data_IF_872067871314
#
_entry.id   IF_872067871314
#
_cell.length_a   1.000
_cell.length_b   1.000
_cell.length_c   1.000
_cell.angle_alpha   90.00
_cell.angle_beta   90.00
_cell.angle_gamma   90.00
#
_symmetry.space_group_name_H-M   'P 1'
#
loop_
_entity.id
_entity.type
_entity.pdbx_description
1 polymer ?
#
# COMPACT_ATOMS: atom_id res chain seq x y z
N UNK A 1 -39.36 -36.59 71.29
CA UNK A 1 -40.77 -35.87 70.45
C UNK A 1 -40.40 -35.88 69.05
N UNK A 2 -41.14 -36.87 68.19
CA UNK A 2 -41.00 -37.06 66.86
C UNK A 2 -41.80 -35.83 66.01
N UNK A 3 -41.31 -35.02 65.73
CA UNK A 3 -42.20 -34.27 64.48
C UNK A 3 -42.34 -34.59 63.43
N UNK A 4 -43.52 -34.52 62.41
CA UNK A 4 -44.35 -35.43 61.85
C UNK A 4 -44.16 -34.35 60.36
N UNK A 5 -44.25 -34.49 59.30
CA UNK A 5 -44.26 -34.08 57.99
C UNK A 5 -44.77 -33.18 57.48
N UNK A 6 -45.92 -32.88 58.42
CA UNK A 6 -47.24 -31.83 58.02
C UNK A 6 -47.10 -30.24 58.30
N UNK A 7 -45.76 -30.18 58.88
CA UNK A 7 -45.96 -28.40 59.46
C UNK A 7 -45.23 -27.49 58.42
N UNK A 8 -44.85 -27.98 56.96
CA UNK A 8 -44.31 -26.97 56.54
C UNK A 8 -45.11 -27.14 55.17
N UNK A 9 -46.34 -26.32 55.32
CA UNK A 9 -46.91 -25.49 53.93
C UNK A 9 -47.63 -24.11 54.71
N UNK A 10 -47.35 -23.43 54.93
CA UNK A 10 -47.71 -22.01 55.09
C UNK A 10 -46.58 -21.23 55.34
N UNK A 11 -45.70 -20.61 53.99
CA UNK A 11 -45.50 -19.33 54.48
C UNK A 11 -44.96 -18.49 52.80
N UNK A 12 -45.65 -17.92 52.89
CA UNK A 12 -46.21 -16.03 52.19
C UNK A 12 -45.12 -16.57 50.69
N UNK A 13 -45.71 -16.90 49.92
CA UNK A 13 -45.22 -16.09 48.65
C UNK A 13 -44.59 -14.48 48.28
N UNK A 14 -43.83 -14.23 48.84
CA UNK A 14 -44.02 -12.56 48.39
C UNK A 14 -43.12 -12.76 47.17
N UNK A 15 -43.52 -12.08 45.82
CA UNK A 15 -43.71 -12.37 44.64
C UNK A 15 -42.40 -11.45 44.31
N UNK A 16 -40.97 -11.11 44.46
CA UNK A 16 -40.30 -9.94 44.02
C UNK A 16 -40.78 -10.10 42.36
N UNK A 17 -41.39 -9.50 41.44
CA UNK A 17 -40.97 -9.26 40.34
C UNK A 17 -40.12 -8.26 40.15
N UNK A 18 -39.04 -8.60 39.80
CA UNK A 18 -37.08 -8.21 39.56
C UNK A 18 -37.79 -7.69 38.15
N UNK A 19 -37.46 -6.91 37.49
CA UNK A 19 -37.87 -7.16 36.06
C UNK A 19 -36.54 -7.42 35.40
N UNK A 20 -37.01 -8.31 34.65
CA UNK A 20 -35.42 -8.81 33.69
C UNK A 20 -35.69 -7.68 32.64
N UNK A 21 -34.70 -6.48 33.30
CA UNK A 21 -34.51 -6.05 31.42
C UNK A 21 -33.46 -6.92 31.01
N UNK A 22 -34.38 -7.76 30.20
CA UNK A 22 -33.59 -8.69 28.98
C UNK A 22 -33.01 -7.60 28.04
N UNK A 23 -31.65 -7.40 28.38
CA UNK A 23 -30.55 -6.68 27.60
C UNK A 23 -30.42 -7.33 26.21
N UNK A 24 -30.89 -6.76 25.29
CA UNK A 24 -31.33 -7.30 23.79
C UNK A 24 -29.54 -7.30 23.79
N UNK A 25 -29.55 -8.98 23.48
CA UNK A 25 -28.55 -9.88 22.82
C UNK A 25 -28.21 -9.02 21.72
N UNK A 26 -28.01 -7.99 20.94
CA UNK A 26 -27.76 -7.73 19.64
C UNK A 26 -27.36 -8.87 19.02
N UNK A 27 -28.62 -9.68 18.60
CA UNK A 27 -28.02 -10.68 17.57
C UNK A 27 -26.35 -9.89 16.73
N UNK A 28 -25.32 -10.64 16.78
CA UNK A 28 -24.40 -10.17 15.96
C UNK A 28 -24.46 -10.67 14.81
N UNK A 29 -25.12 -9.94 14.18
CA UNK A 29 -25.74 -9.65 12.92
C UNK A 29 -24.35 -10.02 11.90
N UNK A 30 -24.95 -11.03 10.81
CA UNK A 30 -23.53 -11.28 9.77
C UNK A 30 -22.37 -10.55 9.79
N UNK A 31 -20.95 -10.75 10.26
CA UNK A 31 -20.23 -10.03 9.50
C UNK A 31 -19.49 -9.67 8.44
N UNK A 32 -19.13 -8.59 7.47
CA UNK A 32 -18.88 -7.80 6.38
C UNK A 32 -17.65 -8.59 6.59
N UNK A 33 -17.19 -9.19 5.27
CA UNK A 33 -15.15 -10.12 5.17
C UNK A 33 -14.78 -9.26 4.25
N UNK A 34 -13.28 -8.83 4.21
CA UNK A 34 -12.69 -8.68 3.27
C UNK A 34 -11.38 -9.51 3.03
N UNK A 35 -11.20 -10.09 2.17
CA UNK A 35 -10.11 -10.48 2.01
C UNK A 35 -8.66 -9.60 1.60
N UNK A 36 -7.72 -10.32 2.07
CA UNK A 36 -6.23 -9.95 2.00
C UNK A 36 -5.23 -10.52 1.42
N UNK A 37 -4.54 -10.65 0.28
CA UNK A 37 -3.40 -11.11 0.01
C UNK A 37 -2.44 -10.73 -0.10
N UNK A 38 -1.66 -11.20 1.18
CA UNK A 38 -0.18 -10.24 1.47
C UNK A 38 0.88 -11.17 1.78
N UNK A 39 2.03 -10.65 1.64
CA UNK A 39 2.93 -11.49 1.82
C UNK A 39 3.38 -11.76 3.49
N UNK A 40 2.97 -12.79 3.95
CA UNK A 40 3.12 -13.89 5.76
C UNK A 40 4.41 -13.88 5.43
N UNK A 41 5.11 -14.74 4.72
CA UNK A 41 6.55 -15.03 3.90
C UNK A 41 6.97 -15.22 3.18
N UNK A 42 8.75 -15.45 2.84
CA UNK A 42 9.30 -15.12 1.82
C UNK A 42 9.97 -13.38 1.93
N UNK A 43 10.81 -13.59 0.29
CA UNK A 43 11.42 -11.83 1.28
C UNK A 43 10.85 -10.71 1.46
N UNK A 44 9.49 -9.92 1.10
CA UNK A 44 8.36 -9.55 1.58
C UNK A 44 8.06 -9.35 2.40
N UNK A 45 8.15 -10.46 3.85
CA UNK A 45 7.44 -10.67 5.01
C UNK A 45 7.59 -9.50 5.21
N UNK A 46 8.25 -8.64 5.55
CA UNK A 46 8.56 -7.69 6.93
C UNK A 46 7.74 -6.15 6.28
N UNK A 47 7.51 -6.39 4.29
CA UNK A 47 6.69 -5.45 3.98
C UNK A 47 5.04 -6.09 4.07
N UNK A 48 4.57 -7.22 4.11
CA UNK A 48 3.30 -7.95 4.51
C UNK A 48 3.62 -7.31 6.10
N UNK A 49 4.04 -7.06 7.10
CA UNK A 49 3.40 -7.18 8.44
C UNK A 49 2.87 -5.84 8.18
N UNK A 50 3.99 -4.97 7.63
CA UNK A 50 3.46 -3.09 7.58
C UNK A 50 1.82 -3.22 6.68
N UNK A 51 1.83 -3.58 5.78
CA UNK A 51 0.91 -4.02 5.14
C UNK A 51 -0.66 -4.47 5.53
N UNK A 52 -0.37 -5.16 6.90
CA UNK A 52 -1.70 -5.95 7.94
C UNK A 52 -1.30 -5.23 8.73
N UNK A 53 -0.59 -4.40 9.52
CA UNK A 53 -1.07 -3.46 10.44
C UNK A 53 -1.59 -2.40 9.96
N UNK A 54 -1.29 -1.62 8.98
CA UNK A 54 -2.05 -0.37 7.74
C UNK A 54 -3.63 -1.16 8.00
N UNK A 55 -4.22 -2.33 7.18
CA UNK A 55 -5.44 -2.73 7.26
C UNK A 55 -6.13 -2.55 8.79
N UNK A 56 -5.35 -3.54 9.93
CA UNK A 56 -5.79 -3.85 10.87
C UNK A 56 -6.27 -2.24 11.71
N UNK A 57 -5.43 -1.33 11.95
CA UNK A 57 -5.79 -0.47 12.35
C UNK A 57 -6.69 0.44 11.77
N UNK A 58 -6.47 0.62 10.25
CA UNK A 58 -8.57 1.15 9.86
C UNK A 58 -9.38 0.32 10.41
N UNK A 59 -9.79 -1.16 9.87
CA UNK A 59 -10.47 -2.04 10.38
C UNK A 59 -10.89 -1.78 11.87
N UNK A 60 -10.39 -1.41 12.82
CA UNK A 60 -10.47 -1.18 14.08
C UNK A 60 -10.85 -0.14 14.57
N UNK A 61 -10.62 1.12 13.37
CA UNK A 61 -11.40 2.85 13.14
C UNK A 61 -12.52 2.07 12.86
N UNK A 62 -12.69 1.63 11.67
CA UNK A 62 -14.29 1.72 11.06
C UNK A 62 -15.34 0.67 12.03
N UNK A 63 -14.87 -0.53 12.71
CA UNK A 63 -15.94 -1.03 13.55
C UNK A 63 -15.81 -0.58 14.79
N UNK A 64 -14.91 0.36 15.45
CA UNK A 64 -15.38 1.15 16.47
C UNK A 64 -16.15 2.58 15.89
N UNK A 65 -16.29 2.64 15.04
CA UNK A 65 -17.20 3.74 14.55
C UNK A 65 -18.55 3.18 13.94
N UNK A 66 -19.03 1.50 14.63
CA UNK A 66 -20.33 1.31 14.57
C UNK A 66 -20.21 -0.11 12.80
N UNK A 67 -18.84 -0.20 12.46
CA UNK A 67 -18.84 -0.83 11.34
C UNK A 67 -19.43 -0.75 9.88
N UNK A 68 -19.83 -1.50 9.40
CA UNK A 68 -20.12 -1.73 7.62
C UNK A 68 -21.64 -1.44 7.39
N UNK A 69 -22.57 -1.21 7.23
CA UNK A 69 -23.86 -1.34 7.04
C UNK A 69 -24.37 -1.66 8.53
N UNK A 70 -24.18 -1.46 9.85
CA UNK A 70 -24.60 -1.65 10.94
C UNK A 70 -23.61 -2.80 11.58
N UNK A 71 -22.75 -3.60 10.81
CA UNK A 71 -21.79 -4.80 11.16
C UNK A 71 -20.74 -4.43 10.99
N UNK A 72 -19.79 -5.12 11.81
CA UNK A 72 -18.38 -5.92 12.33
C UNK A 72 -18.01 -6.24 10.76
N UNK A 73 -16.80 -5.49 10.63
CA UNK A 73 -16.25 -5.90 9.40
C UNK A 73 -14.99 -7.10 9.71
N UNK A 74 -14.42 -8.01 9.11
CA UNK A 74 -13.31 -8.90 9.52
C UNK A 74 -12.20 -8.90 7.94
N UNK A 75 -11.13 -9.28 8.81
CA UNK A 75 -10.01 -9.10 7.83
C UNK A 75 -9.75 -10.57 7.92
N UNK A 76 -9.79 -11.25 6.72
CA UNK A 76 -9.16 -12.75 6.18
C UNK A 76 -7.97 -12.53 4.98
N UNK A 77 -7.22 -13.41 6.12
CA UNK A 77 -5.83 -12.80 5.39
C UNK A 77 -5.05 -14.69 4.78
N UNK A 78 -4.48 -14.09 3.62
CA UNK A 78 -3.89 -15.43 2.86
C UNK A 78 -2.71 -14.77 2.72
N UNK A 79 -1.46 -16.11 2.59
CA UNK A 79 -0.18 -15.85 2.38
C UNK A 79 -0.29 -15.89 1.20
N UNK A 80 0.66 -14.72 0.32
CA UNK A 80 0.93 -14.51 -1.05
C UNK A 80 2.56 -15.26 -1.43
N UNK A 81 3.31 -15.98 -0.28
CA UNK A 81 5.14 -16.33 -0.18
C UNK A 81 5.56 -15.35 -1.25
N UNK A 82 5.25 -14.33 -1.39
CA UNK A 82 5.93 -13.19 -2.38
C UNK A 82 6.43 -13.94 -3.52
N UNK A 83 5.52 -14.85 -4.02
CA UNK A 83 5.20 -15.44 -5.55
C UNK A 83 4.58 -15.05 -6.00
N UNK A 84 4.18 -15.13 -8.04
CA UNK A 84 3.51 -15.03 -8.87
C UNK A 84 2.37 -16.56 -8.27
N UNK A 85 2.63 -17.34 -8.13
CA UNK A 85 1.77 -18.59 -7.81
C UNK A 85 1.12 -18.87 -6.35
N UNK A 86 2.01 -18.01 -5.85
CA UNK A 86 1.15 -17.76 -4.08
C UNK A 86 0.38 -16.76 -4.01
N UNK A 87 0.75 -15.88 -5.18
CA UNK A 87 -0.83 -15.05 -4.73
C UNK A 87 -1.87 -15.68 -5.45
N UNK A 88 -1.72 -16.07 -7.01
CA UNK A 88 -2.98 -16.88 -7.23
C UNK A 88 -3.75 -18.03 -6.60
N UNK A 89 -3.09 -18.65 -5.72
CA UNK A 89 -3.16 -19.30 -4.55
C UNK A 89 -4.47 -19.00 -4.00
N UNK A 90 -3.53 -17.47 -2.96
CA UNK A 90 -4.10 -16.79 -2.03
C UNK A 90 -5.15 -16.20 -2.15
N UNK A 91 -5.60 -15.64 -3.71
CA UNK A 91 -6.66 -14.58 -4.03
C UNK A 91 -7.85 -16.30 -4.13
N UNK A 92 -7.51 -17.37 -4.90
CA UNK A 92 -8.52 -18.71 -5.23
C UNK A 92 -9.24 -19.05 -3.79
N UNK A 93 -8.09 -18.98 -3.05
CA UNK A 93 -9.28 -19.59 -1.17
C UNK A 93 -9.38 -17.99 -0.82
N UNK A 94 -9.38 -17.50 -1.19
CA UNK A 94 -10.39 -15.70 -0.63
C UNK A 94 -11.59 -15.67 -1.37
N UNK A 95 -11.13 -16.02 -2.80
CA UNK A 95 -12.30 -16.06 -3.73
C UNK A 95 -13.09 -16.80 -3.52
N UNK A 96 -13.27 -18.27 -2.95
CA UNK A 96 -14.24 -19.29 -2.77
C UNK A 96 -15.33 -19.14 -1.69
N UNK A 97 -14.72 -17.73 -0.57
CA UNK A 97 -15.68 -17.64 -0.01
C UNK A 97 -16.44 -16.57 -0.15
N UNK A 98 -17.66 -16.69 -0.33
CA UNK A 98 -18.87 -16.58 -1.21
C UNK A 98 -19.47 -15.15 -0.17
N UNK A 99 -19.11 -14.62 1.20
CA UNK A 99 -19.53 -13.70 1.61
C UNK A 99 -18.11 -12.15 2.16
N UNK A 100 -16.97 -13.15 1.33
CA UNK A 100 -15.92 -11.71 0.92
C UNK A 100 -16.74 -10.88 -0.22
N UNK A 101 -16.76 -9.57 0.22
CA UNK A 101 -17.34 -8.18 -0.21
C UNK A 101 -16.20 -7.59 -1.38
N UNK A 102 -15.00 -7.70 -0.96
CA UNK A 102 -13.93 -6.85 -1.61
C UNK A 102 -12.43 -7.39 -1.20
N UNK A 103 -11.43 -6.88 -1.48
CA UNK A 103 -10.37 -8.06 -1.50
C UNK A 103 -9.25 -6.46 -1.34
N UNK A 104 -7.95 -6.82 -0.73
CA UNK A 104 -6.90 -6.43 -0.95
C UNK A 104 -6.03 -7.28 -1.36
N UNK A 105 -5.60 -6.76 -2.83
CA UNK A 105 -4.43 -7.02 -2.92
C UNK A 105 -2.67 -7.47 -3.02
N UNK A 106 -2.25 -7.40 -3.80
CA UNK A 106 -0.71 -7.00 -3.93
C UNK A 106 -0.47 -6.04 -3.87
N UNK A 107 0.98 -5.08 -3.24
CA UNK A 107 1.56 -4.44 -3.83
C UNK A 107 2.53 -4.47 -5.07
N UNK A 108 3.01 -5.87 -5.42
CA UNK A 108 3.88 -6.30 -6.21
C UNK A 108 3.05 -6.25 -7.56
N UNK A 109 3.75 -5.21 -8.36
CA UNK A 109 3.12 -5.07 -10.12
C UNK A 109 2.86 -6.94 -10.84
N UNK A 110 3.96 -7.58 -10.24
CA UNK A 110 4.25 -8.70 -11.21
C UNK A 110 2.88 -9.86 -10.58
N UNK A 111 2.79 -9.67 -9.29
CA UNK A 111 1.59 -10.31 -8.36
C UNK A 111 0.46 -10.29 -9.13
N UNK A 112 -0.22 -8.98 -9.24
CA UNK A 112 -1.17 -7.94 -9.75
C UNK A 112 -1.18 -8.63 -10.95
N UNK A 113 -0.35 -8.64 -12.29
CA UNK A 113 -0.59 -9.19 -13.02
C UNK A 113 -0.97 -10.68 -13.08
N UNK A 114 -0.25 -11.53 -12.49
CA UNK A 114 -0.63 -12.92 -12.59
C UNK A 114 -2.25 -13.43 -11.90
N UNK A 115 -2.42 -12.34 -10.87
CA UNK A 115 -4.05 -12.83 -9.90
C UNK A 115 -5.10 -11.37 -11.42
N UNK A 116 -5.00 -11.23 -12.28
CA UNK A 116 -6.13 -10.13 -12.68
C UNK A 116 -6.74 -10.79 -13.64
N UNK A 117 -6.47 -12.02 -14.32
CA UNK A 117 -7.51 -13.03 -15.03
C UNK A 117 -8.45 -13.55 -13.95
N UNK A 118 -8.19 -13.59 -12.88
CA UNK A 118 -8.87 -14.44 -11.74
C UNK A 118 -9.72 -13.32 -11.01
N UNK A 119 -9.34 -11.83 -10.80
CA UNK A 119 -10.33 -10.96 -10.51
C UNK A 119 -11.41 -10.68 -11.47
N UNK A 120 -10.65 -10.43 -12.89
CA UNK A 120 -11.92 -10.27 -13.96
C UNK A 120 -12.98 -11.71 -13.61
N UNK A 121 -12.84 -12.54 -13.49
CA UNK A 121 -13.76 -14.12 -14.11
C UNK A 121 -14.58 -13.49 -12.57
N UNK A 122 -13.60 -13.38 -11.00
CA UNK A 122 -14.97 -12.97 -9.76
C UNK A 122 -15.78 -12.07 -9.86
N UNK A 123 -15.34 -10.72 -10.83
CA UNK A 123 -16.57 -9.54 -10.62
C UNK A 123 -16.61 -8.94 -9.19
N UNK A 124 -15.54 -8.88 -8.49
CA UNK A 124 -15.47 -8.10 -6.77
C UNK A 124 -14.86 -7.21 -7.51
N UNK A 125 -14.69 -6.05 -6.30
CA UNK A 125 -13.50 -5.19 -6.14
C UNK A 125 -12.34 -5.40 -5.38
N UNK A 126 -10.99 -5.23 -6.54
CA UNK A 126 -9.73 -5.56 -5.77
C UNK A 126 -8.79 -4.46 -5.85
N UNK A 127 -8.92 -3.61 -4.31
CA UNK A 127 -7.40 -2.75 -4.16
C UNK A 127 -6.59 -3.16 -4.25
N UNK A 128 -5.74 -2.69 -5.16
CA UNK A 128 -4.29 -3.18 -5.12
C UNK A 128 -2.64 -1.91 -4.65
N UNK A 129 -2.02 -2.37 -4.73
CA UNK A 129 -0.87 -1.04 -4.18
C UNK A 129 0.31 -1.40 -5.28
N UNK A 130 -0.04 -1.93 -6.71
CA UNK A 130 0.95 -2.36 -7.56
C UNK A 130 0.77 -0.66 -8.27
N UNK A 131 1.77 -0.19 -8.65
CA UNK A 131 1.98 0.78 -9.67
C UNK A 131 2.23 0.79 -11.12
N UNK A 132 3.13 -0.38 -11.54
CA UNK A 132 2.59 -0.08 -13.08
C UNK A 132 1.14 0.20 -14.03
N UNK A 133 2.07 1.11 -14.52
CA UNK A 133 0.48 2.21 -15.07
C UNK A 133 -0.46 0.97 -16.07
N UNK A 134 -0.45 -0.17 -16.33
CA UNK A 134 -0.91 -0.76 -17.27
C UNK A 134 -1.97 -1.80 -16.40
N UNK A 135 -2.08 -2.17 -15.18
CA UNK A 135 -2.76 -2.89 -14.32
C UNK A 135 -4.15 -2.18 -13.87
N UNK A 136 -4.25 -0.69 -14.19
CA UNK A 136 -5.49 -0.09 -14.53
C UNK A 136 -6.59 -0.15 -15.71
N UNK A 137 -5.48 -0.33 -16.47
CA UNK A 137 -5.11 0.08 -17.98
C UNK A 137 -5.38 -0.95 -18.90
N UNK A 138 -5.69 -2.65 -18.53
CA UNK A 138 -5.66 -3.75 -18.73
C UNK A 138 -6.94 -4.10 -19.31
N UNK A 139 -8.01 -3.27 -18.66
CA UNK A 139 -9.88 -3.50 -19.40
C UNK A 139 -10.37 -4.23 -18.20
N UNK A 140 -9.61 -4.50 -17.05
CA UNK A 140 -10.45 -4.90 -16.10
C UNK A 140 -10.94 -4.23 -14.77
N UNK A 141 -12.01 -4.00 -15.09
CA UNK A 141 -12.70 -2.91 -14.09
C UNK A 141 -13.03 -3.03 -12.73
N UNK A 142 -12.26 -4.24 -12.08
CA UNK A 142 -12.48 -4.35 -10.74
C UNK A 142 -11.40 -4.23 -10.07
N UNK A 143 -9.86 -3.77 -10.76
CA UNK A 143 -8.61 -3.22 -10.23
C UNK A 143 -8.79 -2.00 -9.93
N UNK A 144 -8.38 -1.29 -8.39
CA UNK A 144 -8.78 -0.19 -7.92
C UNK A 144 -7.35 0.37 -7.35
N UNK A 145 -6.95 1.12 -7.79
CA UNK A 145 -5.08 1.24 -7.40
C UNK A 145 -5.06 2.07 -6.39
N UNK A 146 -4.82 2.17 -5.34
CA UNK A 146 -4.70 3.21 -4.15
C UNK A 146 -2.99 3.72 -3.93
N UNK A 147 -2.29 3.82 -4.94
CA UNK A 147 -1.06 4.45 -4.79
C UNK A 147 -1.04 5.05 -6.09
N UNK A 148 -0.38 6.14 -6.07
CA UNK A 148 -0.11 6.80 -7.69
C UNK A 148 0.38 5.93 -8.29
N UNK A 149 0.32 5.92 -9.79
CA UNK A 149 1.51 5.14 -10.68
C UNK A 149 2.18 5.40 -11.36
N UNK A 150 3.63 4.85 -11.78
CA UNK A 150 4.85 4.94 -11.94
C UNK A 150 4.82 6.09 -13.55
N UNK A 151 3.92 6.21 -13.79
CA UNK A 151 3.99 7.35 -15.02
C UNK A 151 4.06 8.58 -14.46
N UNK A 152 3.19 8.95 -13.04
CA UNK A 152 3.40 9.88 -11.84
C UNK A 152 5.17 10.02 -11.56
N UNK A 153 5.43 8.86 -10.94
CA UNK A 153 6.52 9.01 -10.18
C UNK A 153 7.55 9.25 -11.14
N UNK A 154 8.05 8.86 -12.57
CA UNK A 154 8.94 8.90 -13.54
C UNK A 154 8.69 10.64 -13.81
N UNK A 155 7.41 11.53 -14.06
CA UNK A 155 7.26 12.94 -14.18
C UNK A 155 7.83 13.72 -13.13
N UNK A 156 7.72 12.96 -11.97
CA UNK A 156 8.16 13.62 -10.93
C UNK A 156 9.76 13.69 -10.62
N UNK A 157 10.19 12.18 -10.61
CA UNK A 157 11.61 12.10 -10.25
C UNK A 157 12.30 13.00 -11.40
N UNK A 158 12.13 12.88 -12.85
CA UNK A 158 12.42 13.15 -13.95
C UNK A 158 12.67 15.46 -13.47
N UNK A 159 10.99 15.85 -13.37
CA UNK A 159 11.12 17.43 -12.82
C UNK A 159 11.94 17.80 -12.10
N UNK A 160 11.82 16.89 -10.63
CA UNK A 160 13.06 17.26 -9.61
C UNK A 160 13.99 17.38 -9.88
N UNK A 161 14.99 16.47 -10.24
CA UNK A 161 16.25 16.56 -11.22
C UNK A 161 16.48 17.34 -12.38
N UNK A 162 15.84 17.25 -12.91
CA UNK A 162 16.38 18.14 -14.33
C UNK A 162 15.84 19.76 -13.83
N UNK A 163 15.03 20.10 -12.92
CA UNK A 163 14.30 21.46 -12.76
C UNK A 163 14.88 22.11 -11.35
N UNK A 164 14.70 21.34 -10.46
CA UNK A 164 14.97 21.32 -9.39
C UNK A 164 16.24 21.39 -8.95
N UNK A 165 17.12 20.00 -9.20
CA UNK A 165 18.63 19.89 -9.07
C UNK A 165 19.35 20.17 -10.19
N UNK A 166 19.08 20.66 -11.35
CA UNK A 166 19.67 21.06 -12.13
C UNK A 166 20.74 20.27 -13.06
N UNK A 167 20.23 18.87 -12.78
CA UNK A 167 20.74 17.66 -13.78
C UNK A 167 20.40 17.23 -15.10
N UNK A 168 21.50 17.08 -16.16
CA UNK A 168 21.14 16.65 -17.26
C UNK A 168 21.59 15.23 -17.92
N UNK A 169 22.65 14.80 -16.62
CA UNK A 169 23.26 13.52 -17.68
C UNK A 169 23.05 12.04 -16.70
N UNK A 170 21.60 11.53 -16.72
CA UNK A 170 21.25 10.48 -15.92
C UNK A 170 21.41 9.20 -16.39
N UNK A 171 21.85 8.37 -15.37
CA UNK A 171 21.78 7.10 -15.24
C UNK A 171 20.64 6.66 -14.63
N UNK A 172 20.15 5.24 -15.61
CA UNK A 172 18.63 4.76 -14.82
C UNK A 172 19.19 2.93 -14.05
N UNK A 173 18.77 2.82 -13.02
CA UNK A 173 19.35 1.31 -12.79
C UNK A 173 17.88 1.04 -11.86
N UNK A 174 16.65 -0.05 -12.55
CA UNK A 174 16.15 -0.89 -12.56
C UNK A 174 15.96 -2.28 -12.16
N UNK A 175 14.86 -2.79 -11.40
CA UNK A 175 14.93 -4.68 -11.81
C UNK A 175 14.01 -4.60 -13.19
N UNK A 176 14.15 -6.23 -13.55
CA UNK A 176 13.81 -6.53 -14.44
C UNK A 176 12.16 -7.03 -14.25
N UNK A 177 11.48 -6.75 -13.62
CA UNK A 177 10.59 -7.52 -13.61
C UNK A 177 9.68 -5.48 -13.56
N UNK A 178 8.01 -6.16 -14.05
CA UNK A 178 6.69 -5.65 -14.18
C UNK A 178 6.77 -4.38 -13.44
N UNK A 179 7.43 -4.10 -12.44
CA UNK A 179 7.58 -2.79 -11.14
C UNK A 179 8.46 -1.67 -12.14
N UNK A 180 9.85 -2.66 -11.89
CA UNK A 180 11.14 -1.66 -12.46
C UNK A 180 11.27 -1.37 -14.04
N UNK A 181 10.57 -2.34 -14.62
CA UNK A 181 10.32 -2.17 -16.41
C UNK A 181 9.62 -1.13 -16.64
N UNK A 182 8.55 -0.75 -15.90
CA UNK A 182 7.32 -0.06 -15.89
C UNK A 182 8.30 1.52 -15.75
N UNK A 183 8.50 1.26 -14.42
CA UNK A 183 9.12 2.85 -13.70
C UNK A 183 10.60 3.03 -14.25
N UNK A 184 11.59 2.62 -14.59
CA UNK A 184 12.68 2.46 -15.46
C UNK A 184 12.25 3.65 -17.06
N UNK A 185 11.21 2.71 -17.72
CA UNK A 185 10.55 3.22 -18.91
C UNK A 185 9.95 4.40 -18.66
N UNK A 186 9.28 4.59 -17.37
CA UNK A 186 8.42 5.88 -17.51
C UNK A 186 9.71 7.29 -17.19
N UNK A 187 10.55 6.73 -16.48
CA UNK A 187 11.53 7.88 -15.93
C UNK A 187 12.40 7.95 -17.25
N UNK A 188 12.65 7.11 -18.23
CA UNK A 188 13.10 7.38 -19.35
C UNK A 188 12.43 8.56 -20.40
N UNK A 189 11.32 7.75 -20.57
CA UNK A 189 9.87 8.64 -21.37
C UNK A 189 10.10 10.27 -20.51
N UNK A 190 9.92 10.35 -19.53
CA UNK A 190 9.90 11.66 -18.52
C UNK A 190 10.97 12.60 -19.07
N UNK A 191 12.44 12.23 -18.98
CA UNK A 191 13.78 12.67 -19.77
C UNK A 191 13.89 13.04 -20.68
N UNK A 192 13.26 11.94 -21.50
CA UNK A 192 13.34 12.60 -23.04
C UNK A 192 12.31 13.45 -23.25
N UNK A 193 11.08 14.16 -22.61
CA UNK A 193 10.29 15.11 -23.16
C UNK A 193 10.62 16.67 -22.05
N UNK A 194 11.98 16.40 -21.31
CA UNK A 194 12.71 17.41 -20.80
C UNK A 194 14.13 17.48 -21.15
N UNK A 195 14.17 17.27 -22.95
CA UNK A 195 15.34 17.18 -23.43
C UNK A 195 16.43 16.60 -22.96
N UNK A 196 16.36 15.61 -21.85
CA UNK A 196 17.84 15.15 -20.89
C UNK A 196 17.75 13.78 -20.88
N UNK A 197 17.69 13.08 -22.07
CA UNK A 197 17.73 11.51 -22.46
C UNK A 197 18.63 10.71 -21.59
N UNK A 198 18.55 9.63 -21.15
CA UNK A 198 19.08 9.27 -20.16
C UNK A 198 20.80 8.86 -20.79
N UNK A 199 21.60 8.24 -20.36
CA UNK A 199 23.23 8.02 -20.96
C UNK A 199 23.25 6.60 -20.63
N UNK A 200 22.57 5.99 -19.52
CA UNK A 200 22.58 4.63 -19.27
C UNK A 200 21.50 4.48 -18.67
N UNK A 201 20.77 3.26 -19.05
CA UNK A 201 19.31 2.41 -18.63
C UNK A 201 19.87 1.08 -18.69
N UNK A 202 19.75 0.62 -17.24
CA UNK A 202 20.51 -0.99 -16.57
C UNK A 202 19.29 -1.24 -15.94
N UNK A 203 18.82 -2.49 -16.14
CA UNK A 203 18.28 -3.08 -15.34
C UNK A 203 19.43 -4.77 -15.05
N UNK A 204 18.66 -5.21 -13.84
CA UNK A 204 19.39 -6.14 -12.77
C UNK A 204 17.84 -6.78 -12.47
N UNK A 205 18.38 -8.24 -12.35
CA UNK A 205 17.95 -9.09 -11.36
C UNK A 205 17.48 -9.34 -10.31
N UNK A 206 16.34 -8.86 -9.93
CA UNK A 206 15.94 -9.33 -8.53
C UNK A 206 16.52 -10.37 -7.53
N UNK A 207 17.14 -10.37 -6.33
CA UNK A 207 17.55 -10.70 -5.47
C UNK A 207 18.84 -10.93 -6.04
N UNK A 208 19.42 -10.00 -6.00
CA UNK A 208 21.28 -10.38 -6.74
C UNK A 208 21.93 -10.09 -5.61
N UNK A 209 23.20 -10.59 -5.22
CA UNK A 209 23.98 -10.30 -4.16
C UNK A 209 24.91 -9.21 -4.76
N UNK A 210 25.41 -9.27 -5.92
CA UNK A 210 25.95 -8.72 -6.62
C UNK A 210 26.08 -7.20 -7.52
N UNK A 211 26.57 -6.11 -7.12
CA UNK A 211 25.75 -4.95 -8.04
C UNK A 211 27.15 -4.83 -8.27
N UNK A 212 28.10 -4.94 -8.08
CA UNK A 212 29.40 -4.43 -9.04
C UNK A 212 29.11 -4.38 -9.77
N UNK A 213 28.85 -4.55 -11.03
CA UNK A 213 29.32 -4.67 -12.66
C UNK A 213 27.74 -3.58 -12.73
N UNK A 214 27.06 -3.46 -11.99
CA UNK A 214 25.96 -2.66 -12.36
C UNK A 214 26.60 -0.92 -11.90
N UNK A 215 26.89 -0.87 -11.14
CA UNK A 215 27.69 0.27 -10.48
C UNK A 215 28.95 0.40 -11.10
N UNK A 216 29.54 0.00 -11.55
CA UNK A 216 30.93 0.28 -12.39
C UNK A 216 30.31 0.63 -14.19
N UNK A 217 29.53 0.15 -14.52
CA UNK A 217 28.15 0.46 -15.73
C UNK A 217 27.57 2.56 -15.21
N UNK A 218 26.98 2.25 -14.40
CA UNK A 218 26.89 4.14 -13.81
C UNK A 218 28.48 4.33 -13.77
N UNK A 219 29.32 4.06 -12.81
CA UNK A 219 30.19 5.37 -12.77
C UNK A 219 31.12 5.56 -14.51
N UNK A 220 30.90 4.74 -15.44
CA UNK A 220 31.44 4.98 -16.48
C UNK A 220 30.84 5.15 -17.19
N UNK A 221 29.13 5.57 -17.17
CA UNK A 221 28.56 6.45 -18.12
C UNK A 221 28.71 7.90 -17.90
N UNK A 222 29.64 8.32 -16.93
CA UNK A 222 29.79 9.81 -17.37
C UNK A 222 28.05 10.56 -16.35
N UNK A 223 27.69 9.89 -15.97
CA UNK A 223 26.35 10.34 -15.55
C UNK A 223 26.75 11.10 -14.22
N UNK A 224 25.81 12.71 -14.28
CA UNK A 224 25.91 13.30 -12.83
C UNK A 224 24.59 13.00 -11.79
N UNK A 225 23.40 12.19 -12.48
CA UNK A 225 22.54 12.13 -11.16
C UNK A 225 21.87 10.64 -11.67
N UNK A 226 21.63 10.01 -10.61
CA UNK A 226 20.93 8.58 -10.61
C UNK A 226 19.54 8.74 -10.09
N UNK A 227 18.66 7.50 -11.04
CA UNK A 227 17.43 7.63 -10.64
C UNK A 227 17.07 5.78 -10.57
N UNK A 228 16.23 5.37 -9.74
CA UNK A 228 16.38 3.76 -9.62
C UNK A 228 14.96 3.72 -9.08
N UNK A 229 14.94 2.29 -9.47
CA UNK A 229 13.35 1.50 -9.27
C UNK A 229 13.61 0.15 -8.78
N UNK A 230 14.16 -0.21 -7.48
CA UNK A 230 14.06 -1.38 -6.57
C UNK A 230 12.94 -1.68 -6.62
N UNK A 231 12.63 -2.95 -6.38
CA UNK A 231 11.31 -4.04 -6.30
C UNK A 231 11.28 -4.60 -4.66
N UNK A 232 12.65 -5.10 -4.10
CA UNK A 232 13.38 -5.86 -3.44
C UNK A 232 14.32 -4.62 -2.51
N UNK A 233 14.21 -3.96 -1.09
CA UNK A 233 14.60 -2.86 0.01
C UNK A 233 16.09 -3.51 -0.29
N UNK A 234 16.42 -5.00 -0.08
CA UNK A 234 17.65 -6.03 0.30
C UNK A 234 18.46 -5.80 -0.88
N UNK A 235 18.03 -5.52 -2.05
CA UNK A 235 18.53 -5.38 -3.38
C UNK A 235 19.40 -4.13 -2.99
N UNK A 236 18.35 -3.19 -3.32
CA UNK A 236 18.54 -1.58 -2.65
C UNK A 236 20.05 -1.25 -1.99
N UNK A 237 19.67 -2.00 -0.68
CA UNK A 237 20.71 -1.66 0.38
C UNK A 237 21.90 -2.37 0.06
N UNK A 238 22.07 -3.77 -0.45
CA UNK A 238 23.14 -3.99 -1.09
C UNK A 238 23.79 -3.18 -2.36
N UNK A 239 23.12 -2.38 -3.76
CA UNK A 239 23.81 -1.49 -4.13
C UNK A 239 23.90 -0.22 -3.79
N UNK A 240 23.19 0.24 -2.94
CA UNK A 240 23.20 1.24 -2.15
C UNK A 240 24.98 1.60 -1.50
N UNK A 241 25.42 0.36 -0.64
CA UNK A 241 26.67 -0.19 -0.10
C UNK A 241 27.62 0.11 -1.17
N UNK A 242 27.68 -1.24 -2.13
CA UNK A 242 28.79 -1.02 -3.27
C UNK A 242 28.60 0.13 -4.37
N UNK A 243 27.25 0.99 -4.22
CA UNK A 243 27.71 2.35 -5.12
C UNK A 243 28.67 2.72 -4.71
N UNK A 244 28.65 3.40 -3.00
CA UNK A 244 29.32 4.56 -2.13
C UNK A 244 30.83 4.16 -2.09
N UNK A 245 30.62 2.52 -1.92
CA UNK A 245 32.11 1.67 -1.64
C UNK A 245 33.12 2.26 -2.77
N UNK A 246 32.62 1.96 -4.38
CA UNK A 246 33.11 1.80 -5.42
C UNK A 246 33.34 3.69 -6.09
N UNK A 247 32.88 4.36 -4.67
CA UNK A 247 33.32 5.95 -5.32
C UNK A 247 32.02 6.57 -5.88
N UNK A 248 31.03 6.21 -6.18
CA UNK A 248 30.20 6.93 -6.82
C UNK A 248 29.28 7.77 -5.88
N UNK A 249 29.46 8.69 -6.15
CA UNK A 249 28.68 10.07 -5.53
C UNK A 249 28.14 10.76 -5.66
N UNK A 250 27.36 10.66 -6.62
CA UNK A 250 26.43 11.26 -7.21
C UNK A 250 25.17 11.70 -6.75
N UNK A 251 24.10 12.56 -6.95
CA UNK A 251 22.87 12.84 -6.44
C UNK A 251 22.00 10.93 -6.70
N UNK A 252 20.75 11.16 -6.16
CA UNK A 252 20.20 10.21 -6.21
C UNK A 252 18.63 10.71 -6.44
N UNK A 253 18.12 10.72 -7.08
CA UNK A 253 16.49 10.63 -7.09
C UNK A 253 15.77 9.50 -7.32
N UNK A 254 14.70 8.59 -6.29
CA UNK A 254 14.26 7.39 -6.81
C UNK A 254 13.03 7.08 -6.81
N UNK A 255 12.27 6.14 -6.67
CA UNK A 255 11.17 5.42 -6.81
C UNK A 255 11.04 5.51 -5.01
N UNK A 256 9.45 5.33 -4.26
CA UNK A 256 9.62 4.97 -3.32
C UNK A 256 10.13 3.93 -2.26
N UNK A 257 10.94 3.11 -2.84
CA UNK A 257 11.86 1.90 -2.19
C UNK A 257 12.78 3.05 -1.72
N UNK A 258 13.45 3.65 -2.37
CA UNK A 258 15.02 5.03 -1.90
C UNK A 258 14.49 5.37 -0.55
N UNK A 259 13.67 5.49 -0.07
CA UNK A 259 12.95 6.41 1.02
C UNK A 259 11.82 5.60 2.43
N UNK A 260 12.07 4.38 1.75
CA UNK A 260 10.89 3.47 2.13
C UNK A 260 11.81 2.78 4.19
N UNK A 261 11.17 3.24 4.81
CA UNK A 261 11.68 2.63 6.58
C UNK A 261 12.39 1.70 6.35
N UNK A 262 12.47 0.37 5.84
CA UNK A 262 12.91 -0.68 5.73
C UNK A 262 14.40 -0.54 4.79
N UNK A 263 14.60 0.06 3.67
CA UNK A 263 15.80 0.69 2.70
C UNK A 263 16.69 1.47 3.30
N UNK A 264 15.80 2.49 3.98
CA UNK A 264 17.03 3.55 4.71
C UNK A 264 17.79 2.75 6.33
N UNK A 265 16.60 1.88 7.21
CA UNK A 265 17.33 1.00 7.44
C UNK A 265 18.44 -0.15 7.37
N UNK A 266 18.27 -0.39 6.02
CA UNK A 266 19.26 -2.03 5.45
C UNK A 266 20.66 -1.31 5.12
N UNK A 267 20.71 -0.02 3.88
CA UNK A 267 21.35 0.65 3.05
C UNK A 267 22.21 1.31 4.56
N UNK A 268 21.60 2.11 5.76
CA UNK A 268 22.19 3.14 6.03
C UNK A 268 22.64 4.47 5.71
N UNK A 269 23.94 4.76 6.05
CA UNK A 269 24.77 5.98 5.63
C UNK A 269 24.92 6.02 4.36
N UNK A 270 24.69 4.65 3.53
CA UNK A 270 24.68 4.92 2.29
C UNK A 270 23.53 5.75 1.21
N UNK A 271 22.23 5.70 1.87
CA UNK A 271 21.33 6.73 1.44
C UNK A 271 20.92 7.95 2.26
N UNK A 272 21.76 8.30 2.86
CA UNK A 272 21.88 9.85 3.28
C UNK A 272 22.25 10.44 1.93
N UNK A 273 21.23 11.94 2.14
CA UNK A 273 21.46 13.07 1.17
C UNK A 273 20.38 12.63 -0.18
N UNK A 274 20.08 11.40 -0.34
CA UNK A 274 19.04 10.40 -1.62
C UNK A 274 17.68 11.20 -1.12
N UNK A 275 17.54 11.50 -2.08
CA UNK A 275 15.60 12.31 -2.90
C UNK A 275 14.84 10.93 -3.24
N UNK A 276 13.89 11.21 -2.98
CA UNK A 276 12.90 10.19 -3.52
C UNK A 276 11.57 10.34 -3.98
N UNK A 277 10.85 9.87 -4.44
CA UNK A 277 8.93 10.32 -4.69
C UNK A 277 8.59 9.44 -3.32
N UNK A 278 7.62 9.32 -2.37
CA UNK A 278 6.55 9.05 -1.55
C UNK A 278 5.74 9.31 -2.10
N UNK A 279 4.74 8.07 -1.29
CA UNK A 279 3.38 7.59 -1.82
C UNK A 279 2.97 8.77 -0.29
N UNK A 280 3.03 8.45 0.79
CA UNK A 280 2.97 8.60 2.18
C UNK A 280 3.89 9.27 2.75
N UNK A 281 4.09 10.89 3.08
CA UNK A 281 4.85 11.71 3.91
C UNK A 281 3.85 12.24 5.06
N UNK A 282 4.27 12.57 6.22
CA UNK A 282 3.37 12.75 7.50
C UNK A 282 3.14 13.89 7.31
N UNK A 283 3.98 14.64 7.18
CA UNK A 283 3.72 16.28 6.92
C UNK A 283 2.65 17.00 5.73
N UNK A 284 2.38 15.96 4.95
CA UNK A 284 1.37 16.15 3.29
C UNK A 284 0.49 16.92 3.94
N UNK A 285 0.23 16.26 4.69
CA UNK A 285 -2.03 16.33 5.32
C UNK A 285 -2.04 16.60 6.40
N UNK A 286 -3.13 16.89 7.16
CA UNK A 286 -4.10 16.51 8.54
C UNK A 286 -4.14 14.73 8.33
N UNK A 287 -4.74 14.66 7.33
CA UNK A 287 -4.83 12.96 7.54
C UNK A 287 -3.84 11.97 7.74
N UNK A 288 -2.80 12.38 6.76
CA UNK A 288 -1.53 11.43 7.39
C UNK A 288 -0.66 11.83 8.46
N UNK A 289 -1.04 12.81 9.03
CA UNK A 289 -0.59 13.56 10.35
C UNK A 289 -1.38 12.81 11.51
N UNK A 290 -2.69 12.07 11.35
CA UNK A 290 -3.62 11.66 11.93
C UNK A 290 -3.35 10.33 12.03
N UNK A 291 -3.16 9.44 10.88
CA UNK A 291 -2.67 8.20 10.76
C UNK A 291 -1.11 7.95 10.95
N UNK A 292 -0.42 8.71 11.28
CA UNK A 292 1.01 8.84 11.38
C UNK A 292 0.90 8.84 12.70
N UNK A 293 0.02 9.68 13.59
CA UNK A 293 -0.06 9.34 15.03
C UNK A 293 -0.73 7.97 15.87
N UNK A 294 -1.76 7.77 14.74
CA UNK A 294 -2.66 6.50 15.22
C UNK A 294 -1.90 5.20 14.97
N UNK A 295 -1.14 5.15 13.83
CA UNK A 295 0.14 4.26 14.12
C UNK A 295 1.29 3.89 14.80
N UNK A 296 1.83 4.46 15.38
CA UNK A 296 2.57 4.70 16.25
C UNK A 296 2.14 4.56 17.54
N UNK A 297 1.36 5.21 17.89
CA UNK A 297 0.43 4.71 19.09
C UNK A 297 -0.07 3.37 19.25
N UNK A 298 -0.63 2.66 18.23
CA UNK A 298 -0.89 1.25 18.20
C UNK A 298 0.64 0.41 18.27
N UNK A 299 1.78 0.80 17.23
CA UNK A 299 2.54 -0.43 17.11
C UNK A 299 3.88 -0.03 17.48
N UNK A 300 4.17 1.32 18.07
CA UNK A 300 5.10 1.72 18.45
C UNK A 300 6.67 1.89 17.75
N UNK A 301 6.28 2.15 16.25
CA UNK A 301 7.41 2.09 15.37
C UNK A 301 6.01 3.41 14.17
N UNK A 302 7.18 3.97 13.40
CA UNK A 302 6.91 4.46 12.55
C UNK A 302 6.34 4.11 11.34
N UNK A 303 5.02 4.58 10.64
CA UNK A 303 4.50 4.35 9.24
C UNK A 303 5.06 4.24 8.50
N UNK A 304 5.02 3.77 7.33
CA UNK A 304 5.43 3.93 5.79
C UNK A 304 4.60 3.54 4.96
N UNK A 305 4.46 3.63 3.25
CA UNK A 305 3.73 3.35 2.04
C UNK A 305 3.36 2.65 1.78
N UNK A 306 4.01 1.17 2.86
CA UNK A 306 3.43 -0.03 3.31
C UNK A 306 2.29 -0.79 4.08
N UNK A 307 2.46 0.30 5.04
CA UNK A 307 0.91 0.54 5.81
C UNK A 307 -0.28 1.47 5.40
N UNK A 308 0.59 2.43 4.60
CA UNK A 308 -0.73 3.71 4.43
C UNK A 308 -1.71 3.44 3.36
N UNK A 309 -1.35 2.83 2.18
CA UNK A 309 -2.27 2.28 1.24
C UNK A 309 -2.81 1.18 1.38
N UNK A 310 -2.88 0.15 2.29
CA UNK A 310 -3.97 -0.68 3.10
C UNK A 310 -5.11 0.02 4.25
N UNK A 311 -4.47 0.83 4.93
CA UNK A 311 -5.55 1.95 5.70
C UNK A 311 -6.80 2.37 4.82
N UNK A 312 -5.86 3.16 3.76
CA UNK A 312 -6.44 3.84 2.95
C UNK A 312 -7.71 3.11 2.41
N UNK A 313 -7.37 1.64 1.75
CA UNK A 313 -7.92 1.13 0.67
C UNK A 313 -9.05 0.34 1.84
N UNK A 314 -9.20 0.19 3.33
CA UNK A 314 -9.87 -0.38 4.07
C UNK A 314 -10.77 0.80 4.68
N UNK A 315 -10.51 1.65 4.67
CA UNK A 315 -11.10 2.55 5.20
C UNK A 315 -12.13 3.25 3.67
N UNK A 316 -11.58 3.28 2.50
CA UNK A 316 -12.52 3.89 1.71
C UNK A 316 -13.45 2.52 0.96
N UNK A 317 -12.88 1.48 1.49
CA UNK A 317 -14.03 0.24 1.10
C UNK A 317 -14.86 0.36 1.58
N UNK A 318 -14.79 0.42 2.96
CA UNK A 318 -16.32 0.36 3.88
C UNK A 318 -16.77 1.30 3.70
N UNK A 319 -16.40 3.18 3.43
CA UNK A 319 -17.18 4.34 2.75
C UNK A 319 -17.92 3.66 1.54
N UNK A 320 -17.37 3.25 0.55
CA UNK A 320 -17.99 2.77 -0.48
C UNK A 320 -19.24 1.98 -0.25
N UNK A 321 -19.31 0.45 0.67
CA UNK A 321 -20.03 0.03 1.05
C UNK A 321 -21.35 1.14 1.99
N UNK A 322 -21.00 1.40 2.75
CA UNK A 322 -21.77 2.48 3.43
C UNK A 322 -22.67 3.31 2.48
N UNK A 323 -21.77 3.84 1.18
CA UNK A 323 -22.41 4.73 0.28
C UNK A 323 -23.63 3.95 -0.42
N UNK A 324 -22.95 3.17 -0.97
CA UNK A 324 -24.00 2.13 -1.44
C UNK A 324 -24.83 1.58 -1.17
N UNK A 325 -25.25 1.39 0.60
CA UNK A 325 -26.09 0.69 1.16
C UNK A 325 -26.37 -0.37 0.39
N UNK A 326 -24.66 -1.44 0.41
CA UNK A 326 -25.37 -2.36 -0.10
C UNK A 326 -23.81 -3.31 -0.44
N UNK A 327 -23.73 -4.93 -0.69
CA UNK A 327 -22.60 -5.50 -0.69
C UNK A 327 -22.84 -5.89 -1.83
N UNK A 328 -23.52 -5.75 -2.63
CA UNK A 328 -23.74 -5.77 -4.31
C UNK A 328 -21.74 -5.37 -4.65
N UNK A 329 -21.25 -6.26 -5.99
CA UNK A 329 -19.97 -5.51 -6.12
C UNK A 329 -20.63 -4.50 -6.89
N UNK A 330 -21.25 -4.49 -8.44
CA UNK A 330 -21.54 -3.27 -8.90
C UNK A 330 -21.51 -2.64 -8.56
N UNK A 331 -22.41 -1.97 -7.13
CA UNK A 331 -22.89 -0.86 -7.02
C UNK A 331 -21.82 -0.66 -6.07
N UNK A 332 -21.13 -1.35 -5.13
CA UNK A 332 -19.77 -0.66 -4.47
C UNK A 332 -18.64 -0.15 -5.76
N UNK A 333 -18.55 -1.03 -6.95
CA UNK A 333 -17.74 -0.46 -7.64
C UNK A 333 -17.76 1.01 -7.72
N UNK A 334 -19.17 1.24 -8.63
CA UNK A 334 -19.86 2.63 -8.77
C UNK A 334 -19.71 3.51 -7.31
N UNK A 335 -19.61 3.17 -6.08
CA UNK A 335 -19.69 4.14 -5.33
C UNK A 335 -17.93 4.26 -4.94
N UNK A 336 -17.20 3.50 -5.23
CA UNK A 336 -15.49 3.74 -5.53
C UNK A 336 -15.59 5.10 -6.68
N UNK A 337 -15.98 4.66 -7.47
CA UNK A 337 -15.15 5.67 -8.50
C UNK A 337 -15.74 7.04 -8.33
N UNK A 338 -17.35 7.24 -7.65
CA UNK A 338 -17.80 8.21 -7.35
C UNK A 338 -17.45 9.17 -6.51
N UNK A 339 -16.35 8.51 -5.79
CA UNK A 339 -15.81 9.08 -4.47
C UNK A 339 -14.68 10.45 -4.99
N UNK A 340 -15.01 11.81 -4.64
CA UNK A 340 -14.14 12.85 -5.39
C UNK A 340 -13.45 13.11 -3.36
N UNK A 341 -12.41 13.86 -3.79
CA UNK A 341 -11.51 14.74 -2.57
C UNK A 341 -11.88 14.29 -0.95
N UNK A 342 -11.66 12.24 -1.61
CA UNK A 342 -11.63 11.35 -0.09
C UNK A 342 -10.21 11.81 0.53
N UNK A 343 -10.56 12.08 1.92
CA UNK A 343 -8.98 12.20 2.30
C UNK A 343 -8.42 11.11 3.03
N UNK A 344 -7.49 10.52 2.55
CA UNK A 344 -6.46 9.45 2.89
C UNK A 344 -5.04 10.12 3.38
N UNK A 345 -4.41 9.02 4.10
CA UNK A 345 -3.35 8.69 4.59
C UNK A 345 -2.25 9.04 3.62
N UNK A 346 -2.45 8.61 2.32
CA UNK A 346 -1.19 8.69 1.36
C UNK A 346 -2.08 9.92 0.36
N UNK A 347 -2.54 11.05 0.37
CA UNK A 347 -3.28 12.04 0.12
C UNK A 347 -4.99 11.98 -0.27
N UNK A 348 -5.12 12.78 -1.45
CA UNK A 348 -6.88 12.92 -1.35
C UNK A 348 -6.91 11.97 -2.67
N UNK A 349 -8.11 11.20 -2.51
CA UNK A 349 -8.65 10.46 -3.66
C UNK A 349 -9.32 10.78 -4.34
N UNK A 350 -9.46 10.89 -5.66
CA UNK A 350 -10.38 11.06 -6.75
C UNK A 350 -10.16 9.82 -7.80
N UNK A 351 -10.86 8.94 -7.80
CA UNK A 351 -10.83 8.19 -8.70
C UNK A 351 -11.17 8.34 -10.00
N UNK A 352 -10.73 8.08 -11.13
CA UNK A 352 -10.67 8.18 -12.42
C UNK A 352 -11.60 6.87 -13.11
N UNK A 353 -11.93 7.02 -14.44
CA UNK A 353 -12.43 5.73 -14.53
C UNK A 353 -12.18 4.29 -14.95
N UNK A 354 -10.57 4.63 -14.77
CA UNK A 354 -9.68 3.17 -15.36
C UNK A 354 -9.56 3.02 -13.55
N UNK A 355 -10.02 3.41 -12.23
CA UNK A 355 -10.23 3.08 -11.21
C UNK A 355 -8.28 3.64 -10.60
N UNK A 356 -7.97 4.45 -11.01
CA UNK A 356 -6.57 5.32 -10.29
C UNK A 356 -7.11 6.18 -9.11
N UNK A 357 -7.15 5.96 -8.19
CA UNK A 357 -7.21 7.00 -7.20
C UNK A 357 -6.28 8.28 -6.91
N UNK A 358 -5.17 7.97 -7.07
CA UNK A 358 -4.04 9.44 -6.66
C UNK A 358 -3.21 9.64 -8.10
N UNK A 359 -2.79 10.96 -8.51
CA UNK A 359 -2.56 11.61 -9.70
C UNK A 359 -0.94 12.52 -9.30
N UNK A 360 -0.74 12.15 -8.06
CA UNK A 360 0.96 12.75 -7.94
C UNK A 360 1.53 12.08 -6.07
N UNK A 361 2.34 12.32 -6.60
CA UNK A 361 3.67 12.46 -5.38
C UNK A 361 4.25 13.15 -4.82
N UNK A 362 4.37 12.71 -3.70
CA UNK A 362 5.37 13.89 -2.45
C UNK A 362 6.92 13.75 -3.05
N UNK A 363 7.71 14.79 -3.13
CA UNK A 363 9.05 14.46 -2.65
C UNK A 363 9.59 14.84 -1.60
N UNK A 364 10.86 13.54 -1.30
CA UNK A 364 11.01 13.68 0.48
C UNK A 364 12.58 13.38 -0.22
N UNK A 365 13.23 13.81 1.35
CA UNK A 365 14.74 13.90 1.22
C UNK A 365 15.05 12.98 2.51
N UNK A 366 16.12 12.21 2.41
CA UNK A 366 16.68 11.06 3.72
C UNK A 366 18.29 12.02 3.99
N UNK A 367 17.68 12.77 5.64
CA UNK A 367 18.61 13.49 6.28
C UNK A 367 19.25 12.68 7.10
N UNK A 368 20.39 11.75 7.15
CA UNK A 368 21.08 11.16 8.27
C UNK A 368 20.39 10.01 8.39
N UNK A 369 19.10 9.74 7.97
CA UNK A 369 18.58 8.61 8.21
C UNK A 369 16.62 9.12 8.76
N UNK A 370 16.55 10.32 8.87
CA UNK A 370 15.20 10.67 8.67
C UNK A 370 14.80 11.23 7.52
N UNK A 371 13.21 11.25 6.95
CA UNK A 371 12.75 11.03 5.73
C UNK A 371 11.87 12.45 6.00
N UNK A 372 12.50 13.55 5.12
CA UNK A 372 12.16 15.20 5.45
C UNK A 372 11.35 15.19 4.26
N UNK A 373 10.26 15.90 4.83
CA UNK A 373 8.96 16.38 3.37
C UNK A 373 9.85 17.23 2.69
N UNK A 374 9.65 17.83 1.44
CA UNK A 374 10.03 19.08 0.59
C UNK A 374 8.64 19.72 0.37
N UNK A 375 8.07 18.66 -0.77
CA UNK A 375 6.66 18.85 -1.42
C UNK A 375 5.76 18.07 -2.12
N UNK A 376 4.77 18.67 -2.28
CA UNK A 376 4.09 17.40 -3.27
C UNK A 376 3.63 18.06 -4.84
N UNK A 377 3.40 16.92 -5.62
CA UNK A 377 3.71 17.28 -7.28
C UNK A 377 2.58 16.58 -7.45
N UNK A 378 1.25 17.50 -7.83
CA UNK A 378 0.18 16.64 -8.30
C UNK A 378 -0.02 16.82 -9.87
N UNK A 379 -0.22 16.20 -10.77
CA UNK A 379 -0.75 16.24 -12.00
C UNK A 379 -2.14 15.87 -12.33
N UNK A 380 -2.98 16.94 -11.71
CA UNK A 380 -4.40 16.92 -12.21
C UNK A 380 -5.03 17.03 -13.65
N UNK A 381 -4.57 16.00 -14.68
CA UNK A 381 -4.59 16.45 -16.00
C UNK A 381 -6.70 16.21 -16.41
#
# INVERSE_FOLDING_TARGET
MKLTRRDFAAGLAVGITAPYVVGSARAQGATIKIGMCVPVTGPAAEQGLWAQNGAKLALAAVNKAGGVLGKQVELVIEDDQTTNPGIVLAFSKLAAQPDIVGFLGSIRSTQVHAMAPDVLKLGKPVMIGGTDPTLTHMGNPWLFRFRPNDSYSGRVIADYGVNTLGKKKWAIVHSTDAFGTAGGKALASALEKLGTPAVLDQGYANQSQDFTPVVLAVKQSGADVLGTYFTFENDLGIFARQLRQLGVNIPWVGSPSVVAVSSTKLAGPALYGTYGVADYAEESSEASKAFGKAYRDAYKTAPDNQSAWPYDAVTILAAAINKAGSTDPGKIREAILSLKKFPGAEGEYNFDQNGDGLHGYNVVRNEKGTIVYDKHIDFND
#
